data_IF_600540735274
#
_entry.id   IF_600540735274
#
_cell.length_a   1.000
_cell.length_b   1.000
_cell.length_c   1.000
_cell.angle_alpha   90.00
_cell.angle_beta   90.00
_cell.angle_gamma   90.00
#
_symmetry.space_group_name_H-M   'P 1'
#
loop_
_entity.id
_entity.type
_entity.pdbx_description
1 polymer ?
#
# COMPACT_ATOMS: atom_id res chain seq x y z
N UNK A 1 6.74 5.14 1.84
CA UNK A 1 8.23 3.69 2.47
C UNK A 1 8.03 3.19 1.09
N UNK A 2 8.65 3.44 -0.05
CA UNK A 2 8.48 2.22 -1.18
C UNK A 2 9.71 1.04 -0.71
N UNK A 3 8.59 -0.28 -0.68
CA UNK A 3 8.70 -1.41 -0.51
C UNK A 3 8.83 -1.96 -2.18
N UNK A 4 10.26 -1.16 -2.74
CA UNK A 4 10.49 -1.82 -4.48
C UNK A 4 11.33 -2.90 -3.68
N UNK A 5 10.34 -3.94 -3.99
CA UNK A 5 11.31 -5.33 -4.23
C UNK A 5 11.81 -5.41 -5.68
N UNK A 6 13.17 -5.61 -6.01
CA UNK A 6 13.99 -5.85 -6.87
C UNK A 6 13.05 -6.19 -8.18
N UNK A 7 13.50 -5.78 -9.18
CA UNK A 7 12.63 -5.56 -10.58
C UNK A 7 12.69 -7.67 -10.41
N UNK A 8 11.47 -8.39 -10.34
CA UNK A 8 11.25 -9.57 -10.08
C UNK A 8 10.46 -9.71 -11.64
N UNK A 9 10.70 -11.03 -12.12
CA UNK A 9 9.69 -10.79 -13.49
C UNK A 9 8.29 -11.53 -12.68
N UNK A 10 6.93 -10.79 -13.04
CA UNK A 10 5.74 -11.01 -12.54
C UNK A 10 5.67 -10.25 -11.07
N UNK A 11 6.29 -9.14 -10.76
CA UNK A 11 5.82 -7.79 -9.63
C UNK A 11 5.07 -7.10 -10.39
N UNK A 12 3.98 -6.73 -9.80
CA UNK A 12 3.14 -5.71 -10.51
C UNK A 12 2.93 -4.35 -9.19
N UNK A 13 3.83 -3.12 -9.69
CA UNK A 13 3.68 -1.87 -8.74
C UNK A 13 2.08 -1.67 -8.71
N UNK A 14 1.52 -1.47 -7.27
CA UNK A 14 0.19 -0.88 -6.69
C UNK A 14 0.61 0.64 -5.91
N UNK A 15 -0.40 1.65 -6.62
CA UNK A 15 -0.66 2.81 -5.70
C UNK A 15 -1.74 3.53 -6.15
N UNK A 16 -2.09 4.76 -4.98
CA UNK A 16 -3.44 5.42 -4.84
C UNK A 16 -3.96 6.24 -6.05
N UNK A 17 -4.57 6.31 -5.65
CA UNK A 17 -4.99 7.89 -6.96
C UNK A 17 -4.50 9.27 -6.44
N UNK A 18 -3.47 9.26 -5.23
CA UNK A 18 -3.13 10.68 -4.84
C UNK A 18 -2.64 11.48 -5.89
N UNK A 19 -2.96 13.23 -5.85
CA UNK A 19 -2.39 13.67 -6.96
C UNK A 19 -1.22 14.13 -7.26
N UNK A 20 -0.49 13.93 -6.13
CA UNK A 20 0.98 13.78 -6.57
C UNK A 20 1.56 12.64 -6.98
N UNK A 21 1.26 11.17 -7.29
CA UNK A 21 1.47 10.34 -8.33
C UNK A 21 0.51 10.20 -9.87
N UNK A 22 -0.15 11.10 -9.69
CA UNK A 22 -0.72 11.88 -11.30
C UNK A 22 0.09 12.33 -11.93
N UNK A 23 1.46 13.25 -11.55
CA UNK A 23 2.46 14.16 -12.54
C UNK A 23 3.11 12.88 -13.39
N UNK A 24 3.00 13.64 -14.83
CA UNK A 24 3.62 13.02 -15.92
C UNK A 24 4.99 12.22 -16.12
N UNK A 25 6.00 13.24 -14.79
CA UNK A 25 7.08 12.98 -14.55
C UNK A 25 6.98 11.20 -14.06
N UNK A 26 6.51 11.23 -12.52
CA UNK A 26 6.18 9.93 -11.55
C UNK A 26 5.52 9.07 -12.59
N UNK A 27 4.72 9.32 -13.69
CA UNK A 27 4.01 8.19 -14.63
C UNK A 27 5.26 7.67 -15.51
N UNK A 28 6.10 8.50 -15.93
CA UNK A 28 7.15 8.04 -16.92
C UNK A 28 8.01 7.55 -16.22
N UNK A 29 8.70 7.42 -15.12
CA UNK A 29 9.52 6.99 -14.23
C UNK A 29 8.65 5.28 -13.73
N UNK A 30 7.55 5.33 -13.46
CA UNK A 30 7.10 3.97 -13.04
C UNK A 30 7.30 2.99 -14.71
N UNK A 31 6.93 3.48 -15.70
CA UNK A 31 6.13 3.13 -17.27
C UNK A 31 7.93 2.60 -17.46
N UNK A 32 9.23 3.43 -16.81
CA UNK A 32 10.43 2.97 -17.55
C UNK A 32 11.14 1.75 -16.52
N UNK A 33 10.31 1.74 -15.25
CA UNK A 33 10.74 0.98 -14.04
C UNK A 33 9.97 -0.60 -14.04
N UNK A 34 8.52 -0.59 -14.15
CA UNK A 34 8.39 -1.71 -14.25
C UNK A 34 6.99 -1.76 -15.35
N UNK A 35 7.27 -1.41 -16.99
CA UNK A 35 6.20 -1.08 -17.95
C UNK A 35 5.26 -1.57 -17.61
N UNK A 36 4.55 -2.53 -18.51
CA UNK A 36 3.19 -2.60 -18.17
C UNK A 36 2.46 -3.18 -16.99
N UNK A 37 3.10 -3.45 -15.83
CA UNK A 37 2.95 -4.20 -14.79
C UNK A 37 2.57 -3.04 -13.46
N UNK A 38 1.74 -1.89 -13.86
CA UNK A 38 0.88 -0.73 -12.88
C UNK A 38 -0.30 -1.52 -12.96
N UNK A 39 -0.29 -1.17 -10.99
CA UNK A 39 -2.13 -1.32 -11.03
C UNK A 39 -1.81 0.31 -10.22
N UNK A 40 -2.81 1.65 -11.12
CA UNK A 40 -2.93 2.71 -10.15
C UNK A 40 -3.54 3.49 -11.04
N UNK A 41 -3.94 5.12 -11.23
CA UNK A 41 -4.00 5.91 -11.75
C UNK A 41 -3.08 6.29 -13.20
N UNK A 42 -3.84 6.08 -14.14
CA UNK A 42 -3.01 6.33 -15.29
C UNK A 42 -1.81 4.90 -15.66
N UNK A 43 -1.79 4.32 -14.73
CA UNK A 43 -1.23 2.36 -15.01
C UNK A 43 -1.98 2.01 -16.11
N UNK A 44 -1.41 0.64 -16.24
CA UNK A 44 -2.27 -0.31 -17.53
C UNK A 44 -3.65 -0.70 -17.03
N UNK A 45 -3.33 -0.83 -15.45
CA UNK A 45 -4.87 -1.61 -14.83
C UNK A 45 -5.58 -0.27 -13.87
N UNK A 46 -6.40 0.09 -14.45
CA UNK A 46 -6.94 1.20 -13.67
C UNK A 46 -7.51 1.05 -12.50
N UNK A 47 -6.95 1.23 -11.18
CA UNK A 47 -7.65 1.07 -9.61
C UNK A 47 -8.90 1.86 -9.19
N UNK A 48 -9.68 1.54 -9.42
CA UNK A 48 -11.10 2.08 -8.54
C UNK A 48 -10.68 3.57 -7.50
N UNK A 49 -11.30 4.47 -7.86
CA UNK A 49 -11.48 5.30 -7.01
C UNK A 49 -11.87 5.22 -5.80
N UNK A 50 -11.99 5.59 -5.08
CA UNK A 50 -12.69 5.24 -3.56
C UNK A 50 -12.25 4.33 -2.63
N UNK A 51 -11.32 2.89 -3.31
CA UNK A 51 -11.09 1.79 -2.53
C UNK A 51 -9.46 1.88 -1.42
N UNK A 52 -8.90 3.13 -0.77
CA UNK A 52 -8.56 2.87 0.21
C UNK A 52 -8.15 1.89 1.08
N UNK A 53 -9.34 1.55 0.62
CA UNK A 53 -9.26 0.04 1.64
C UNK A 53 -8.43 -1.59 1.48
N UNK A 54 -8.01 -1.37 0.00
CA UNK A 54 -7.06 -2.55 -0.64
C UNK A 54 -6.03 -2.42 -0.93
N UNK A 55 -5.34 -1.20 -0.17
CA UNK A 55 -3.83 -0.84 -0.29
C UNK A 55 -3.26 -1.31 0.27
N UNK A 56 -2.24 -2.53 -0.25
CA UNK A 56 -1.84 -3.26 1.64
C UNK A 56 -0.73 -2.99 2.24
N UNK A 57 -0.11 -1.64 2.04
CA UNK A 57 0.08 -0.48 2.38
C UNK A 57 -0.50 0.31 3.51
N UNK A 58 -1.92 0.80 3.73
CA UNK A 58 -2.71 0.96 4.39
C UNK A 58 -3.35 -0.42 5.19
N UNK A 59 -3.24 -1.35 5.11
CA UNK A 59 -3.16 -2.41 6.54
C UNK A 59 -1.99 -2.58 6.96
N UNK A 60 -0.33 -2.72 6.82
CA UNK A 60 0.78 -2.46 6.62
C UNK A 60 0.67 -1.30 8.01
N UNK A 61 0.59 0.06 7.40
CA UNK A 61 0.56 1.18 8.39
C UNK A 61 -0.27 1.06 9.64
N UNK A 62 -1.58 0.66 9.30
CA UNK A 62 -2.45 0.17 10.61
C UNK A 62 -2.22 -0.40 11.90
N UNK A 63 -1.18 -1.71 11.44
CA UNK A 63 -0.88 -2.63 12.34
C UNK A 63 0.57 -1.89 12.94
N UNK A 64 1.65 -1.24 11.97
CA UNK A 64 3.01 -0.52 12.32
C UNK A 64 2.22 0.76 13.35
N UNK A 65 1.54 1.61 12.65
CA UNK A 65 0.76 2.73 13.87
C UNK A 65 0.02 2.37 15.01
N UNK A 66 -0.42 0.80 14.95
CA UNK A 66 -1.38 0.25 16.51
C UNK A 66 0.56 0.10 17.17
N UNK A 67 1.22 -0.26 16.84
CA UNK A 67 2.42 -0.38 17.79
C UNK A 67 3.14 0.49 18.36
N UNK A 68 4.12 0.51 18.98
CA UNK A 68 4.48 1.73 20.03
C UNK A 68 5.07 2.60 19.47
N UNK A 69 5.54 3.04 17.72
CA UNK A 69 6.13 4.11 17.01
C UNK A 69 5.11 5.03 17.58
N UNK A 70 3.56 5.45 17.31
CA UNK A 70 3.47 6.84 17.18
C UNK A 70 2.99 7.12 18.46
N UNK A 71 3.21 6.86 19.96
CA UNK A 71 3.45 7.78 21.43
C UNK A 71 3.80 8.84 20.81
N UNK A 72 3.20 10.02 21.81
CA UNK A 72 3.22 11.58 21.27
C UNK A 72 5.37 11.64 20.63
N UNK A 73 5.02 11.52 19.41
CA UNK A 73 6.59 12.08 18.65
C UNK A 73 6.21 13.76 18.57
N UNK A 74 6.44 14.28 19.81
CA UNK A 74 5.95 16.27 19.49
C UNK A 74 7.40 16.62 19.02
N UNK A 75 8.55 16.02 19.18
CA UNK A 75 9.98 16.60 18.63
C UNK A 75 11.47 15.96 17.90
N UNK A 76 11.32 14.25 17.96
CA UNK A 76 12.42 14.04 17.15
C UNK A 76 12.32 13.53 15.63
N UNK A 77 12.17 13.56 14.71
CA UNK A 77 11.94 12.90 13.20
C UNK A 77 13.02 12.02 13.12
N UNK A 78 14.22 12.00 13.57
CA UNK A 78 15.51 10.65 13.97
C UNK A 78 14.81 9.61 14.44
N UNK A 79 14.18 9.73 15.43
CA UNK A 79 13.48 8.77 15.92
C UNK A 79 12.68 8.09 15.21
N UNK A 80 11.83 8.79 15.14
CA UNK A 80 10.75 8.34 14.17
C UNK A 80 11.49 7.26 12.43
N UNK A 81 11.71 8.10 12.10
CA UNK A 81 13.32 7.26 11.22
C UNK A 81 12.97 5.97 11.93
N UNK A 82 13.75 5.89 12.56
CA UNK A 82 14.74 5.05 13.24
C UNK A 82 13.62 3.35 13.72
N UNK A 83 12.38 4.21 14.22
CA UNK A 83 11.36 3.39 14.85
C UNK A 83 10.66 2.87 13.40
N UNK A 84 10.45 3.31 12.44
CA UNK A 84 9.89 2.98 11.34
C UNK A 84 10.90 1.91 10.72
N UNK A 85 12.09 2.03 10.61
CA UNK A 85 13.05 1.25 10.07
C UNK A 85 13.33 -0.38 10.81
N UNK A 86 13.14 0.12 12.32
CA UNK A 86 13.13 -1.31 13.17
C UNK A 86 11.72 -1.98 13.03
N UNK A 87 10.43 -1.36 12.79
CA UNK A 87 9.43 -2.20 12.60
C UNK A 87 9.29 -2.77 11.57
N UNK A 88 10.07 -2.11 10.22
CA UNK A 88 9.97 -2.54 8.88
C UNK A 88 10.81 -3.78 9.00
N UNK A 89 12.41 -3.77 9.66
CA UNK A 89 13.02 -4.41 10.11
C UNK A 89 12.93 -6.13 10.75
N UNK A 90 11.41 -5.91 11.43
CA UNK A 90 10.65 -6.78 11.85
C UNK A 90 9.48 -7.89 11.45
N UNK A 91 9.62 -7.01 10.19
CA UNK A 91 8.10 -7.56 9.72
C UNK A 91 8.61 -8.93 8.96
N UNK A 92 7.89 -10.06 9.67
CA UNK A 92 7.66 -11.35 9.11
C UNK A 92 6.80 -12.34 8.00
N UNK A 93 7.75 -12.94 7.73
CA UNK A 93 6.49 -13.68 6.54
C UNK A 93 5.27 -13.84 6.81
N UNK A 94 4.61 -14.18 8.32
CA UNK A 94 3.23 -14.87 8.29
C UNK A 94 3.05 -13.03 8.31
N UNK A 95 3.12 -11.92 8.82
CA UNK A 95 2.41 -10.57 8.39
C UNK A 95 2.57 -10.43 7.14
N UNK A 96 3.45 -10.53 6.42
CA UNK A 96 3.13 -10.70 4.78
C UNK A 96 2.00 -11.20 4.49
N UNK A 97 1.86 -12.77 4.31
CA UNK A 97 0.73 -14.02 4.66
C UNK A 97 -0.35 -13.06 5.17
N UNK A 98 -0.73 -13.13 6.14
CA UNK A 98 -1.73 -11.97 6.63
C UNK A 98 -1.74 -10.62 5.69
N UNK A 99 -1.67 -10.42 5.52
CA UNK A 99 -1.57 -8.78 4.55
C UNK A 99 -2.38 -9.19 3.20
N UNK A 100 -1.76 -10.27 2.47
CA UNK A 100 -2.40 -11.28 1.48
C UNK A 100 -3.59 -11.64 1.44
N UNK A 101 -3.85 -12.42 2.81
CA UNK A 101 -5.44 -12.40 3.06
C UNK A 101 -6.23 -11.67 3.00
N UNK A 102 -5.84 -10.35 3.88
CA UNK A 102 -6.83 -9.46 4.01
C UNK A 102 -7.19 -8.83 2.81
N UNK A 103 -5.96 -8.57 1.76
CA UNK A 103 -6.37 -7.86 0.28
C UNK A 103 -7.63 -8.47 -0.25
N UNK A 104 -7.04 -10.04 -0.23
CA UNK A 104 -8.02 -11.12 -0.75
C UNK A 104 -9.66 -10.83 -0.56
N UNK A 105 -9.66 -11.15 0.39
CA UNK A 105 -10.96 -10.70 1.54
C UNK A 105 -11.46 -9.68 0.85
N UNK A 106 -11.19 -8.56 1.13
CA UNK A 106 -10.77 -7.45 0.57
C UNK A 106 -11.85 -6.87 -0.74
N UNK A 107 -11.00 -7.40 -1.70
CA UNK A 107 -11.22 -7.65 -2.96
C UNK A 107 -12.80 -8.20 -2.90
N UNK A 108 -12.92 -9.62 -2.35
CA UNK A 108 -13.99 -10.69 -2.31
C UNK A 108 -15.39 -9.40 -1.90
N UNK A 109 -14.99 -9.01 -0.58
CA UNK A 109 -16.21 -7.87 -0.02
C UNK A 109 -16.41 -6.58 -0.80
N UNK A 110 -15.46 -6.42 -2.04
CA UNK A 110 -16.05 -4.95 -2.92
C UNK A 110 -16.86 -6.09 -4.05
N UNK A 111 -16.04 -6.97 -4.67
CA UNK A 111 -16.98 -8.42 -5.56
C UNK A 111 -18.27 -8.04 -4.85
N UNK A 112 -18.50 -8.53 -3.99
CA UNK A 112 -20.05 -9.16 -3.28
C UNK A 112 -20.76 -7.53 -3.22
N UNK A 113 -20.20 -6.34 -2.84
CA UNK A 113 -20.74 -5.23 -2.78
C UNK A 113 -21.05 -4.32 -4.03
N UNK A 114 -21.03 -5.18 -5.31
CA UNK A 114 -20.85 -4.08 -6.74
C UNK A 114 -19.82 -3.18 -6.75
N UNK A 115 -18.30 -3.27 -6.33
CA UNK A 115 -18.01 -2.42 -6.17
C UNK A 115 -18.47 -0.76 -5.50
N UNK A 116 -19.39 -0.69 -4.60
CA UNK A 116 -19.74 -0.46 -3.26
C UNK A 116 -18.96 -0.11 -1.85
N UNK A 117 -19.07 0.85 -1.37
CA UNK A 117 -18.33 0.92 0.08
C UNK A 117 -18.83 0.28 0.77
N UNK A 118 -18.02 -0.84 1.70
CA UNK A 118 -18.40 -2.41 2.44
C UNK A 118 -17.77 -1.76 3.99
N UNK A 119 -16.56 -0.83 3.98
CA UNK A 119 -16.32 -0.78 5.45
C UNK A 119 -17.62 0.19 6.70
N UNK A 120 -18.24 -0.52 7.28
CA UNK A 120 -19.24 -0.34 8.26
C UNK A 120 -20.23 -1.17 8.52
N UNK A 121 -20.11 -2.63 8.26
CA UNK A 121 -21.07 -3.84 9.33
C UNK A 121 -20.67 -4.51 10.21
N UNK A 122 -20.59 -3.70 11.23
CA UNK A 122 -20.42 -4.08 12.88
C UNK A 122 -20.81 -5.84 12.60
#
# INVERSE_FOLDING_TARGET
>A
MHICLFSAPNVWFQHDGAPAHKTSSVKQYLVEEFGEQIIGYGGFQEWPPHISDLTPMDFFWGHTSNSRCMRPLRQHCRILQRRITNACANVTPAMLHSVQLEVQARVQMCIVADGEKFEHRK
#
